data_IF_519998524280
#
_entry.id   IF_519998524280
#
_cell.length_a   1.000
_cell.length_b   1.000
_cell.length_c   1.000
_cell.angle_alpha   90.00
_cell.angle_beta   90.00
_cell.angle_gamma   90.00
#
_symmetry.space_group_name_H-M   'P 1'
#
loop_
_entity.id
_entity.type
_entity.pdbx_description
1 polymer ?
#
# COMPACT_ATOMS: atom_id res chain seq x y z
N UNK A 1 6.77 -7.92 29.65
CA UNK A 1 7.59 -8.94 30.94
C UNK A 1 6.97 -8.48 32.38
N UNK A 2 7.03 -9.92 32.56
CA UNK A 2 6.21 -9.86 34.52
C UNK A 2 7.11 -10.41 35.49
N UNK A 3 6.80 -10.22 36.22
CA UNK A 3 7.40 -10.45 37.47
C UNK A 3 7.38 -12.09 38.20
N UNK A 4 8.15 -12.90 38.24
CA UNK A 4 7.89 -14.30 39.39
C UNK A 4 8.29 -13.77 40.75
N UNK A 5 6.56 -13.91 41.33
CA UNK A 5 6.96 -13.45 43.13
C UNK A 5 6.35 -14.62 43.96
N UNK A 6 7.84 -15.73 44.38
CA UNK A 6 7.23 -16.82 44.83
C UNK A 6 6.58 -16.38 46.13
N UNK A 7 6.66 -15.15 47.10
CA UNK A 7 5.59 -14.83 47.97
C UNK A 7 4.64 -14.69 47.57
N UNK A 8 4.07 -14.65 46.51
CA UNK A 8 2.16 -13.72 46.68
C UNK A 8 1.77 -14.81 45.42
N UNK A 9 2.62 -15.86 45.14
CA UNK A 9 2.23 -17.47 44.21
C UNK A 9 2.97 -18.35 44.24
N UNK A 10 2.99 -19.78 45.06
CA UNK A 10 4.23 -20.82 44.85
C UNK A 10 4.57 -21.53 43.44
N UNK A 11 3.44 -20.63 42.38
CA UNK A 11 3.86 -21.58 41.12
C UNK A 11 4.89 -20.34 40.44
N UNK A 12 5.72 -19.54 41.14
CA UNK A 12 6.44 -18.15 40.85
C UNK A 12 7.67 -18.70 41.13
N UNK A 13 8.03 -19.72 41.89
CA UNK A 13 9.40 -20.23 42.23
C UNK A 13 10.29 -20.81 41.53
N UNK A 14 11.44 -20.05 41.39
CA UNK A 14 12.01 -19.86 40.59
C UNK A 14 13.51 -19.82 40.87
N UNK A 15 14.58 -20.73 40.21
CA UNK A 15 16.38 -20.87 40.46
C UNK A 15 16.93 -20.59 39.59
N UNK A 16 17.88 -19.57 39.57
CA UNK A 16 19.28 -19.49 38.71
C UNK A 16 19.83 -20.50 38.60
N UNK A 17 20.00 -20.87 37.42
CA UNK A 17 21.00 -22.56 36.80
C UNK A 17 22.91 -21.70 36.91
N UNK A 18 23.10 -22.96 37.26
CA UNK A 18 25.05 -22.83 37.21
C UNK A 18 25.41 -22.25 35.66
N UNK A 19 24.49 -22.51 34.67
CA UNK A 19 24.44 -22.09 33.40
C UNK A 19 24.09 -20.84 33.01
N UNK A 20 23.34 -20.15 34.10
CA UNK A 20 22.80 -18.26 34.32
C UNK A 20 21.22 -18.65 33.56
N UNK A 21 20.79 -19.55 33.52
CA UNK A 21 19.46 -19.58 33.29
C UNK A 21 18.82 -19.75 34.11
N UNK A 22 16.95 -19.22 33.94
CA UNK A 22 15.85 -19.45 35.10
C UNK A 22 15.14 -20.58 34.62
N UNK A 23 15.45 -21.19 35.79
CA UNK A 23 14.30 -22.60 36.01
C UNK A 23 13.22 -22.51 37.29
N UNK A 24 11.80 -22.57 36.34
CA UNK A 24 10.95 -22.99 37.35
C UNK A 24 9.81 -24.06 37.03
N UNK A 25 10.16 -24.77 38.24
CA UNK A 25 9.78 -25.92 38.41
C UNK A 25 8.55 -26.44 38.18
N UNK A 26 7.39 -25.28 38.65
CA UNK A 26 6.48 -25.36 38.45
C UNK A 26 5.53 -25.11 37.16
N UNK A 27 6.19 -24.61 36.19
CA UNK A 27 6.27 -24.32 34.79
C UNK A 27 6.17 -25.68 33.93
N UNK A 28 5.22 -26.13 32.87
CA UNK A 28 5.13 -27.09 32.07
C UNK A 28 6.90 -27.30 31.26
N UNK A 29 7.14 -28.71 31.70
CA UNK A 29 8.64 -29.55 31.05
C UNK A 29 8.75 -28.87 29.73
N UNK A 30 8.29 -28.52 28.85
CA UNK A 30 8.49 -27.84 27.15
C UNK A 30 8.89 -26.31 27.82
N UNK A 31 8.65 -25.63 29.34
CA UNK A 31 8.92 -24.23 29.47
C UNK A 31 9.34 -24.36 30.63
N UNK A 32 10.49 -25.47 31.51
CA UNK A 32 10.39 -25.28 32.74
C UNK A 32 11.66 -24.20 32.97
N UNK A 33 12.74 -24.09 31.72
CA UNK A 33 14.02 -23.44 31.99
C UNK A 33 14.03 -22.49 30.53
N UNK A 34 14.12 -20.52 30.90
CA UNK A 34 13.98 -19.90 29.85
C UNK A 34 14.99 -19.27 30.35
N UNK A 35 15.99 -19.09 29.07
CA UNK A 35 17.08 -18.49 28.23
C UNK A 35 18.00 -17.77 29.84
N UNK A 36 19.10 -17.30 29.77
CA UNK A 36 19.59 -15.34 30.45
C UNK A 36 19.48 -14.49 29.45
N UNK A 37 19.18 -14.98 28.18
CA UNK A 37 18.48 -13.77 27.30
C UNK A 37 17.50 -13.16 27.39
N UNK A 38 16.07 -13.93 28.42
CA UNK A 38 15.19 -14.21 28.01
C UNK A 38 14.36 -13.21 29.37
N UNK A 39 15.26 -13.10 30.51
CA UNK A 39 14.71 -12.47 31.57
C UNK A 39 16.19 -11.80 32.21
N UNK A 40 15.63 -11.08 33.06
CA UNK A 40 16.36 -9.98 34.06
C UNK A 40 16.28 -9.97 35.25
N UNK A 41 16.67 -9.76 36.11
CA UNK A 41 16.42 -9.26 38.17
C UNK A 41 17.11 -8.37 38.29
N UNK A 42 15.98 -7.72 39.00
CA UNK A 42 16.01 -6.53 38.83
C UNK A 42 15.50 -6.41 41.08
N UNK A 43 15.98 -5.30 41.48
CA UNK A 43 16.29 -5.29 42.99
C UNK A 43 14.49 -4.48 43.44
N UNK A 44 13.94 -4.88 43.71
CA UNK A 44 12.39 -4.45 44.13
C UNK A 44 12.63 -4.49 45.97
N UNK A 45 12.78 -2.80 46.60
CA UNK A 45 12.90 -2.75 48.09
C UNK A 45 13.88 -3.96 48.79
N UNK A 46 14.12 -4.81 49.52
CA UNK A 46 14.94 -5.44 49.98
C UNK A 46 15.48 -6.87 49.22
N UNK A 47 14.82 -7.01 47.77
CA UNK A 47 14.69 -8.84 47.39
C UNK A 47 14.88 -8.60 45.83
N UNK A 48 15.62 -9.71 45.37
CA UNK A 48 15.69 -9.69 44.44
C UNK A 48 14.52 -9.95 43.48
N UNK A 49 14.50 -9.93 42.45
CA UNK A 49 12.93 -10.66 41.49
C UNK A 49 13.27 -10.82 40.32
N UNK A 50 12.87 -11.32 39.67
CA UNK A 50 12.78 -12.12 38.49
C UNK A 50 11.93 -11.76 37.79
N UNK A 51 12.23 -10.79 36.84
CA UNK A 51 11.47 -10.67 35.37
C UNK A 51 11.61 -10.74 33.80
N UNK A 52 10.69 -12.24 33.72
CA UNK A 52 10.55 -12.92 32.44
C UNK A 52 9.55 -12.07 31.31
N UNK A 53 10.74 -11.95 30.21
CA UNK A 53 10.05 -11.44 29.26
C UNK A 53 8.45 -12.42 28.74
N UNK A 54 7.63 -11.77 28.32
CA UNK A 54 6.65 -12.95 27.93
C UNK A 54 7.08 -14.08 26.50
N UNK A 55 7.03 -15.08 26.94
CA UNK A 55 7.68 -15.72 25.74
C UNK A 55 6.55 -15.96 25.09
N UNK A 56 7.56 -15.24 23.77
CA UNK A 56 6.75 -15.45 22.36
C UNK A 56 6.32 -16.13 21.85
N UNK A 57 5.35 -17.14 22.62
CA UNK A 57 4.88 -18.13 22.02
C UNK A 57 4.63 -17.64 20.43
N UNK A 58 5.54 -18.98 19.89
CA UNK A 58 5.47 -18.64 17.99
C UNK A 58 4.16 -19.60 17.86
N UNK A 59 2.73 -18.57 18.26
CA UNK A 59 1.99 -19.73 17.70
C UNK A 59 1.81 -19.54 16.13
N UNK A 60 0.86 -20.51 15.58
CA UNK A 60 0.92 -20.91 14.51
C UNK A 60 0.51 -19.82 13.96
N UNK A 61 -0.30 -18.45 14.08
CA UNK A 61 -0.11 -17.16 13.42
C UNK A 61 1.23 -16.49 12.91
N UNK A 62 2.19 -16.23 13.81
CA UNK A 62 3.61 -15.94 13.40
C UNK A 62 4.16 -16.83 11.88
N UNK A 63 4.13 -18.12 11.84
CA UNK A 63 4.06 -19.17 11.01
C UNK A 63 3.88 -19.13 9.98
N UNK A 64 2.51 -18.86 9.61
CA UNK A 64 1.45 -18.35 8.79
C UNK A 64 1.66 -17.19 8.15
N UNK A 65 1.96 -16.21 8.69
CA UNK A 65 2.38 -14.61 8.77
C UNK A 65 3.24 -14.54 7.79
N UNK A 66 4.41 -15.29 8.18
CA UNK A 66 5.85 -15.57 7.78
C UNK A 66 5.61 -15.71 6.38
N UNK A 67 4.71 -17.11 6.20
CA UNK A 67 4.73 -17.60 4.86
C UNK A 67 3.89 -16.50 3.84
N UNK A 68 2.76 -16.16 4.14
CA UNK A 68 2.48 -14.89 3.41
C UNK A 68 2.79 -13.76 2.86
N UNK A 69 3.78 -13.24 3.86
CA UNK A 69 4.48 -12.00 3.09
C UNK A 69 5.70 -12.58 2.19
N UNK A 70 6.47 -13.97 2.43
CA UNK A 70 6.99 -14.25 1.30
C UNK A 70 6.16 -14.46 0.22
N UNK A 71 5.26 -15.26 0.10
CA UNK A 71 4.56 -15.50 -0.85
C UNK A 71 3.71 -14.09 -1.84
N UNK A 72 3.47 -13.21 -1.23
CA UNK A 72 2.63 -11.88 -1.87
C UNK A 72 4.71 -11.30 -2.58
N UNK A 73 5.63 -11.06 -1.73
CA UNK A 73 7.15 -10.71 -2.12
C UNK A 73 7.08 -11.16 -3.25
N UNK A 74 7.05 -12.78 -3.46
CA UNK A 74 7.48 -12.78 -4.61
C UNK A 74 6.46 -12.92 -5.80
N UNK A 75 5.59 -12.95 -5.59
CA UNK A 75 3.86 -11.99 -6.31
C UNK A 75 4.74 -10.70 -7.06
N UNK A 76 5.25 -10.15 -5.98
CA UNK A 76 5.55 -8.31 -6.16
C UNK A 76 6.85 -8.68 -7.14
N UNK A 77 7.35 -9.23 -7.01
CA UNK A 77 8.90 -9.02 -7.79
C UNK A 77 8.62 -9.61 -9.06
N UNK A 78 7.55 -10.66 -9.40
CA UNK A 78 7.37 -11.13 -10.28
C UNK A 78 6.29 -10.02 -11.49
N UNK A 79 5.44 -9.64 -10.76
CA UNK A 79 4.76 -8.22 -11.15
C UNK A 79 5.92 -7.25 -11.46
N UNK A 80 6.90 -6.57 -10.74
CA UNK A 80 7.58 -5.64 -11.06
C UNK A 80 8.33 -5.80 -11.97
N UNK A 81 8.97 -6.81 -12.88
CA UNK A 81 9.47 -7.35 -13.99
C UNK A 81 8.86 -7.08 -15.16
N UNK A 82 7.44 -7.34 -15.06
CA UNK A 82 6.22 -6.96 -15.90
C UNK A 82 5.95 -5.65 -16.07
N UNK A 83 5.73 -4.74 -14.86
CA UNK A 83 5.93 -3.14 -14.76
C UNK A 83 7.38 -2.81 -15.43
N UNK A 84 8.26 -3.17 -15.35
CA UNK A 84 9.57 -3.24 -15.81
C UNK A 84 9.89 -2.64 -17.29
N UNK A 85 9.37 -3.99 -17.53
CA UNK A 85 9.30 -4.30 -18.85
C UNK A 85 8.17 -3.48 -20.14
N UNK A 86 7.35 -2.91 -19.23
CA UNK A 86 6.11 -2.38 -19.75
C UNK A 86 6.60 -0.98 -19.97
N UNK A 87 7.34 -0.56 -18.70
CA UNK A 87 8.31 1.09 -18.72
C UNK A 87 9.22 0.98 -19.75
N UNK A 88 9.79 0.31 -19.94
CA UNK A 88 11.05 0.07 -20.92
C UNK A 88 10.35 0.11 -22.47
N UNK A 89 9.62 -0.80 -22.29
CA UNK A 89 8.85 -0.97 -23.89
C UNK A 89 7.94 0.70 -24.10
N UNK A 90 7.30 1.27 -23.48
CA UNK A 90 6.79 2.58 -23.82
C UNK A 90 7.83 3.36 -23.84
N UNK A 91 9.48 3.29 -23.06
CA UNK A 91 10.68 4.70 -22.65
C UNK A 91 10.88 4.03 -24.45
N UNK A 92 11.09 3.09 -24.83
CA UNK A 92 11.96 3.32 -26.11
C UNK A 92 11.50 3.28 -27.30
N UNK A 93 10.14 3.03 -27.69
CA UNK A 93 9.34 3.43 -28.91
C UNK A 93 8.35 4.88 -28.45
N UNK A 94 9.27 5.43 -29.55
CA UNK A 94 9.03 7.01 -29.70
C UNK A 94 7.57 7.35 -29.81
N UNK A 95 7.25 6.35 -31.05
CA UNK A 95 5.94 6.45 -31.47
C UNK A 95 4.34 6.54 -30.28
N UNK A 96 4.75 5.81 -29.20
CA UNK A 96 4.26 5.56 -27.91
C UNK A 96 4.32 6.75 -26.93
N UNK A 97 5.37 7.84 -26.95
CA UNK A 97 5.34 8.87 -26.30
C UNK A 97 4.70 10.09 -26.44
N UNK A 98 3.20 9.59 -26.98
CA UNK A 98 2.35 10.58 -26.64
C UNK A 98 1.74 11.00 -25.10
N UNK A 99 0.77 11.93 -24.98
CA UNK A 99 -0.13 12.61 -23.53
C UNK A 99 -0.25 10.97 -23.09
N UNK A 100 -0.90 10.30 -23.35
CA UNK A 100 -1.26 8.80 -23.11
C UNK A 100 -0.18 8.42 -22.44
N UNK A 101 0.37 7.89 -23.67
CA UNK A 101 1.63 7.16 -23.04
C UNK A 101 2.43 7.82 -21.35
N UNK A 102 2.74 8.86 -22.14
CA UNK A 102 3.27 9.46 -21.17
C UNK A 102 2.97 9.51 -19.54
N UNK A 103 1.69 10.00 -19.48
CA UNK A 103 0.78 9.75 -18.58
C UNK A 103 1.26 7.97 -18.11
N UNK A 104 1.09 7.02 -18.68
CA UNK A 104 0.98 5.77 -18.59
C UNK A 104 2.30 5.24 -17.68
N UNK A 105 3.35 6.00 -18.45
CA UNK A 105 4.48 5.49 -18.26
C UNK A 105 4.72 5.85 -16.80
N UNK A 106 4.40 7.34 -16.06
CA UNK A 106 4.31 7.72 -14.70
C UNK A 106 3.36 6.88 -13.81
N UNK A 107 2.43 6.50 -14.18
CA UNK A 107 1.69 5.36 -13.59
C UNK A 107 2.38 4.43 -13.31
N UNK A 108 2.98 3.70 -14.38
CA UNK A 108 4.03 2.12 -14.50
C UNK A 108 5.17 2.66 -13.17
N UNK A 109 6.04 3.47 -13.49
CA UNK A 109 6.72 3.77 -13.03
C UNK A 109 6.91 3.93 -11.65
N UNK A 110 5.52 4.37 -11.32
CA UNK A 110 4.86 4.98 -9.27
C UNK A 110 4.30 3.80 -8.72
N UNK A 111 3.79 2.63 -9.59
CA UNK A 111 3.67 1.27 -9.00
C UNK A 111 4.82 0.24 -9.28
N UNK A 112 5.54 0.74 -9.95
CA UNK A 112 7.52 0.12 -9.99
C UNK A 112 7.81 0.28 -8.02
N UNK A 113 8.20 1.77 -8.43
CA UNK A 113 8.60 2.11 -7.03
C UNK A 113 7.99 1.72 -5.79
N UNK A 114 6.47 1.79 -5.80
CA UNK A 114 5.41 1.09 -4.61
C UNK A 114 5.92 -0.26 -4.33
N UNK A 115 5.92 -0.90 -5.27
CA UNK A 115 5.82 -2.57 -5.29
C UNK A 115 7.79 -2.90 -4.92
N UNK A 116 8.48 -2.50 -5.92
CA UNK A 116 10.01 -2.15 -5.17
C UNK A 116 10.25 -2.09 -3.29
N UNK A 117 9.89 -0.96 -2.97
CA UNK A 117 10.03 -0.56 -1.51
C UNK A 117 8.95 -1.62 -0.72
N UNK A 118 7.58 -2.32 -1.31
CA UNK A 118 6.94 -2.66 -0.67
C UNK A 118 7.75 -4.47 -0.54
N UNK A 119 8.39 -4.77 -1.41
CA UNK A 119 9.38 -6.18 -1.66
C UNK A 119 10.51 -6.17 -0.51
N UNK A 120 11.29 -4.84 -0.57
CA UNK A 120 12.01 -4.46 0.66
C UNK A 120 11.59 -4.90 1.60
N UNK A 121 10.61 -3.91 2.48
CA UNK A 121 9.57 -4.03 3.85
C UNK A 121 9.47 -5.61 3.93
N UNK A 122 8.70 -6.41 3.33
CA UNK A 122 8.45 -7.33 3.41
C UNK A 122 9.50 -8.62 3.50
N UNK A 123 10.98 -8.68 3.06
CA UNK A 123 11.61 -9.31 2.77
C UNK A 123 13.04 -8.88 3.32
N UNK A 124 12.99 -7.28 3.95
CA UNK A 124 14.13 -7.18 4.44
C UNK A 124 14.08 -6.18 5.95
N UNK A 125 12.88 -6.18 6.31
CA UNK A 125 12.21 -5.22 7.37
C UNK A 125 13.06 -5.65 8.24
N UNK A 126 13.40 -6.98 8.89
CA UNK A 126 14.39 -7.32 10.46
C UNK A 126 15.45 -6.91 10.07
N UNK A 127 16.60 -6.76 9.08
CA UNK A 127 17.68 -6.43 9.23
C UNK A 127 18.00 -4.56 8.76
N UNK A 128 16.62 -4.03 8.11
CA UNK A 128 16.85 -2.51 8.14
C UNK A 128 16.85 -1.50 9.98
N UNK A 129 17.66 -0.74 9.65
CA UNK A 129 17.76 0.30 10.65
C UNK A 129 16.42 1.03 10.59
N UNK A 130 16.10 0.97 11.95
CA UNK A 130 14.69 1.70 12.01
C UNK A 130 14.45 3.43 11.15
N UNK A 131 15.66 4.38 11.16
CA UNK A 131 15.22 5.47 9.97
C UNK A 131 15.05 5.09 8.56
N UNK A 132 16.07 3.58 8.12
CA UNK A 132 15.48 3.06 6.40
C UNK A 132 14.04 2.48 6.90
N UNK A 133 13.54 1.56 7.67
CA UNK A 133 12.59 1.14 7.38
C UNK A 133 11.42 2.47 7.65
N UNK A 134 11.74 3.53 8.43
CA UNK A 134 10.44 4.65 8.48
C UNK A 134 10.47 5.40 6.93
N UNK A 135 11.58 5.17 5.95
CA UNK A 135 12.07 6.04 5.30
C UNK A 135 10.84 5.18 3.75
N UNK A 136 11.66 3.77 4.36
CA UNK A 136 10.31 3.16 2.93
C UNK A 136 9.10 3.08 3.30
N UNK A 137 8.66 3.36 4.63
CA UNK A 137 6.95 3.25 5.28
C UNK A 137 6.15 4.40 4.13
N UNK A 138 6.90 5.81 4.07
CA UNK A 138 6.80 7.14 3.50
C UNK A 138 6.94 6.58 2.29
N UNK A 139 7.96 6.12 1.50
CA UNK A 139 8.19 6.24 -0.16
C UNK A 139 6.86 5.25 -0.65
N UNK A 140 6.90 4.01 0.13
CA UNK A 140 5.56 3.33 -0.10
C UNK A 140 4.25 3.98 -0.24
N UNK A 141 3.72 4.40 0.80
CA UNK A 141 2.45 5.58 0.80
C UNK A 141 2.60 6.91 0.23
N UNK A 142 3.94 7.34 -0.40
CA UNK A 142 3.99 8.21 -1.36
C UNK A 142 4.16 7.34 -2.80
N UNK A 143 4.30 6.85 -3.12
CA UNK A 143 4.32 6.25 -4.27
C UNK A 143 3.05 5.14 -4.72
N UNK A 144 2.31 4.38 -4.07
CA UNK A 144 1.00 4.49 -3.99
C UNK A 144 -0.40 5.44 -4.61
N UNK A 145 -0.02 6.99 -4.00
CA UNK A 145 -0.87 7.92 -3.68
C UNK A 145 -0.51 8.23 -5.02
N UNK A 146 0.58 8.00 -5.69
CA UNK A 146 1.25 8.95 -7.17
C UNK A 146 0.50 7.85 -8.08
N UNK A 147 0.42 6.40 -7.84
CA UNK A 147 0.15 5.43 -8.88
C UNK A 147 -1.57 5.85 -8.72
N UNK A 148 -2.59 6.12 -8.19
CA UNK A 148 -3.78 6.20 -8.18
C UNK A 148 -4.22 7.83 -8.54
N UNK A 149 -3.15 8.75 -8.46
CA UNK A 149 -3.66 10.12 -8.81
C UNK A 149 -3.10 10.00 -10.18
N UNK A 150 -2.17 9.47 -11.13
CA UNK A 150 -1.99 9.13 -12.19
C UNK A 150 -2.83 8.04 -13.08
N UNK A 151 -3.69 7.34 -12.25
CA UNK A 151 -5.05 6.25 -12.73
C UNK A 151 -5.96 7.55 -12.52
N UNK A 152 -6.19 8.30 -12.11
CA UNK A 152 -6.96 9.30 -11.69
C UNK A 152 -6.82 10.46 -12.98
N UNK A 153 -5.71 10.77 -13.01
CA UNK A 153 -5.88 11.88 -14.24
C UNK A 153 -5.87 11.13 -15.65
N UNK A 154 -5.38 9.92 -16.07
CA UNK A 154 -5.56 9.14 -17.51
C UNK A 154 -7.10 8.87 -17.24
N UNK A 155 -8.14 8.91 -15.55
CA UNK A 155 -9.43 8.83 -16.24
C UNK A 155 -10.28 10.29 -16.39
N UNK A 156 -9.22 11.31 -16.30
CA UNK A 156 -10.14 12.10 -16.35
C UNK A 156 -9.40 12.61 -17.58
N UNK A 157 -8.28 12.15 -18.24
CA UNK A 157 -7.85 12.82 -19.49
C UNK A 157 -8.60 12.10 -21.10
N UNK A 158 -9.09 10.57 -20.63
CA UNK A 158 -10.13 10.26 -21.55
C UNK A 158 -11.53 10.68 -21.43
N UNK A 159 -12.00 10.95 -20.03
CA UNK A 159 -13.16 11.45 -20.12
C UNK A 159 -13.80 12.89 -20.75
N UNK A 160 -12.35 13.90 -20.79
CA UNK A 160 -12.26 15.21 -21.16
C UNK A 160 -12.10 15.00 -22.47
N UNK A 161 -11.48 14.20 -23.11
CA UNK A 161 -11.31 13.87 -24.43
C UNK A 161 -12.26 13.12 -25.09
N UNK A 162 -13.38 12.41 -24.67
CA UNK A 162 -14.45 12.12 -25.44
C UNK A 162 -15.89 13.14 -25.00
N UNK A 163 -15.69 14.28 -24.41
CA UNK A 163 -16.68 14.54 -23.94
C UNK A 163 -16.38 16.08 -24.42
N UNK A 164 -15.40 16.63 -25.31
CA UNK A 164 -15.43 17.39 -26.36
C UNK A 164 -15.52 16.61 -27.75
N UNK A 165 -16.53 16.76 -28.53
CA UNK A 165 -16.50 16.77 -29.84
C UNK A 165 -15.49 17.82 -30.60
N UNK A 166 -14.39 18.27 -30.06
CA UNK A 166 -13.90 19.27 -30.27
C UNK A 166 -12.72 18.41 -31.16
N UNK A 167 -12.67 18.99 -32.63
CA UNK A 167 -11.65 18.77 -33.87
C UNK A 167 -10.06 19.44 -32.78
N UNK A 168 -9.37 19.11 -32.17
CA UNK A 168 -8.02 19.35 -31.87
C UNK A 168 -7.76 18.66 -32.15
N UNK A 169 -6.86 18.98 -33.69
CA UNK A 169 -5.50 18.61 -33.92
C UNK A 169 -4.73 19.36 -32.48
N UNK A 170 -3.78 18.57 -31.85
CA UNK A 170 -3.18 19.07 -30.80
C UNK A 170 -2.40 19.64 -30.93
N UNK A 171 -1.44 20.67 -31.24
CA UNK A 171 -0.26 21.06 -31.52
C UNK A 171 0.96 20.65 -30.13
N UNK A 172 1.82 20.21 -30.86
CA UNK A 172 2.44 19.00 -29.28
C UNK A 172 2.80 20.28 -28.05
N UNK A 173 2.89 21.30 -28.75
CA UNK A 173 3.14 22.54 -27.15
C UNK A 173 1.52 22.13 -26.26
N UNK A 174 0.58 22.22 -26.99
CA UNK A 174 -0.74 21.98 -25.89
C UNK A 174 -0.91 20.91 -25.18
N UNK A 175 -0.55 19.82 -25.83
CA UNK A 175 -0.39 18.33 -24.81
C UNK A 175 0.69 18.26 -24.19
N UNK A 176 2.03 19.23 -24.20
CA UNK A 176 3.04 19.31 -23.42
C UNK A 176 2.51 20.28 -22.20
N UNK A 177 1.78 21.45 -22.12
CA UNK A 177 1.27 22.42 -20.98
C UNK A 177 -0.29 21.22 -20.48
N UNK A 178 -0.62 20.08 -20.87
CA UNK A 178 -1.84 19.69 -20.02
C UNK A 178 -0.42 18.28 -19.32
N UNK A 179 0.15 17.54 -20.04
CA UNK A 179 1.09 16.83 -19.44
C UNK A 179 1.66 17.21 -17.81
N UNK A 180 2.01 19.11 -17.62
CA UNK A 180 2.52 19.78 -16.80
C UNK A 180 1.80 19.50 -15.51
N UNK A 181 0.71 20.17 -16.15
CA UNK A 181 -0.58 20.14 -15.24
C UNK A 181 -0.98 18.96 -14.60
N UNK A 182 -1.07 18.08 -15.45
CA UNK A 182 -1.27 16.46 -15.29
C UNK A 182 -0.19 15.96 -13.79
N UNK A 183 1.59 16.42 -14.35
CA UNK A 183 2.15 15.88 -13.07
C UNK A 183 2.09 16.67 -12.09
N UNK A 184 2.30 18.08 -12.40
CA UNK A 184 2.12 18.84 -11.14
C UNK A 184 0.69 18.46 -9.71
N UNK A 185 -0.13 17.93 -10.35
CA UNK A 185 -1.19 17.23 -9.70
C UNK A 185 -0.89 15.92 -9.29
N UNK A 186 -0.04 14.97 -9.79
CA UNK A 186 -0.46 13.58 -9.48
C UNK A 186 1.25 13.71 -8.67
N UNK A 187 1.65 13.97 -8.61
CA UNK A 187 3.09 14.08 -7.94
C UNK A 187 2.43 15.50 -6.37
N UNK A 188 2.53 16.29 -6.28
CA UNK A 188 1.85 17.19 -5.42
C UNK A 188 1.10 17.10 -4.46
N UNK A 189 -0.15 15.88 -4.97
CA UNK A 189 -1.27 15.41 -3.83
C UNK A 189 -0.56 14.42 -3.33
N UNK A 190 0.01 13.63 -3.48
CA UNK A 190 1.48 12.53 -3.05
C UNK A 190 1.82 12.68 -1.84
N UNK A 191 2.82 14.04 -2.22
CA UNK A 191 4.08 14.27 -1.77
C UNK A 191 3.23 15.18 -0.04
N UNK A 192 2.04 16.04 -0.52
CA UNK A 192 1.86 16.85 0.53
C UNK A 192 1.11 15.52 1.63
N UNK A 193 0.08 14.67 1.24
CA UNK A 193 -0.99 13.73 2.07
C UNK A 193 0.74 13.22 2.98
N UNK A 194 1.84 12.45 2.40
CA UNK A 194 2.88 12.11 2.99
C UNK A 194 3.63 12.75 3.55
N UNK A 195 3.79 14.29 3.62
CA UNK A 195 4.54 15.39 4.31
C UNK A 195 3.54 15.53 5.32
N UNK A 196 2.21 15.93 4.92
CA UNK A 196 1.52 16.01 6.47
C UNK A 196 1.32 14.62 7.68
N UNK A 197 1.56 13.23 6.88
CA UNK A 197 1.60 11.81 8.02
C UNK A 197 2.97 12.24 8.64
N UNK A 198 3.96 12.28 7.85
CA UNK A 198 5.13 12.73 8.43
C UNK A 198 5.19 13.83 9.48
N UNK A 199 4.72 14.94 9.55
CA UNK A 199 4.80 15.64 10.60
C UNK A 199 3.47 15.12 11.85
N UNK A 200 2.30 14.63 11.24
CA UNK A 200 1.86 14.21 12.36
C UNK A 200 2.34 13.16 13.27
N UNK A 201 3.19 12.25 12.73
CA UNK A 201 3.91 11.15 13.61
C UNK A 201 5.06 11.83 13.62
N UNK A 202 6.10 12.63 13.17
CA UNK A 202 7.28 13.59 14.10
C UNK A 202 6.68 14.28 15.31
N UNK A 203 5.86 15.14 15.41
CA UNK A 203 5.60 16.12 16.14
C UNK A 203 4.28 15.21 17.29
N UNK A 204 3.87 14.11 16.99
CA UNK A 204 2.88 13.26 17.42
C UNK A 204 1.74 14.27 17.85
N UNK A 205 1.00 15.14 16.75
CA UNK A 205 0.29 16.11 16.84
C UNK A 205 -1.26 15.37 17.08
N UNK A 206 -1.80 14.16 17.13
CA UNK A 206 -3.23 13.71 17.72
C UNK A 206 -2.92 12.84 18.56
N UNK A 207 -3.72 12.42 19.13
CA UNK A 207 -4.01 11.34 20.25
C UNK A 207 -3.22 9.97 19.71
N UNK A 208 -2.78 9.07 20.73
CA UNK A 208 -2.09 8.22 20.42
C UNK A 208 -3.01 6.79 19.27
N UNK A 209 -4.08 6.98 19.56
CA UNK A 209 -4.62 5.86 18.79
C UNK A 209 -4.92 6.58 17.06
N UNK A 210 -4.70 7.61 16.75
CA UNK A 210 -4.38 8.41 15.49
C UNK A 210 -3.31 8.57 14.82
N UNK A 211 -2.58 7.92 15.67
CA UNK A 211 -0.67 8.07 14.81
C UNK A 211 -0.67 7.23 13.83
N UNK A 212 0.02 7.73 12.87
CA UNK A 212 0.69 6.80 11.67
C UNK A 212 1.76 5.88 12.74
N UNK A 213 2.12 6.14 13.40
CA UNK A 213 3.53 5.49 14.04
C UNK A 213 3.96 4.34 13.09
N UNK A 214 4.91 5.33 12.20
CA UNK A 214 5.50 4.72 11.10
C UNK A 214 7.14 3.92 11.81
N UNK A 215 7.47 2.90 10.67
CA UNK A 215 8.58 2.42 11.15
C UNK A 215 8.60 1.39 12.52
N UNK A 216 7.49 1.38 13.52
CA UNK A 216 7.67 1.02 14.84
C UNK A 216 7.86 -0.75 15.35
N UNK A 217 7.15 -1.06 14.62
CA UNK A 217 7.19 -2.98 13.86
C UNK A 217 6.90 -3.28 12.64
N UNK A 218 7.05 -2.55 11.71
CA UNK A 218 6.84 -3.10 10.51
C UNK A 218 7.53 -1.61 9.81
N UNK A 219 7.88 -1.83 8.56
CA UNK A 219 8.44 -0.45 7.78
C UNK A 219 7.00 -0.23 6.97
N UNK A 220 6.13 0.07 7.58
CA UNK A 220 4.54 0.43 7.27
C UNK A 220 3.87 1.24 8.17
N UNK A 221 2.12 1.52 8.06
CA UNK A 221 1.52 1.82 9.30
C UNK A 221 1.26 0.84 10.71
N UNK A 222 1.03 0.81 11.58
CA UNK A 222 1.18 0.56 12.94
C UNK A 222 -0.54 0.13 12.21
N UNK A 223 -0.78 -1.49 12.72
CA UNK A 223 -2.07 -2.49 12.79
C UNK A 223 -2.89 -1.48 13.54
N UNK A 224 -2.56 -1.29 14.83
CA UNK A 224 -3.15 -1.03 16.04
C UNK A 224 -3.54 0.56 16.07
N UNK A 225 -3.30 1.33 15.33
CA UNK A 225 -3.96 2.86 15.21
C UNK A 225 -4.95 3.18 13.70
N UNK A 226 -5.59 3.96 14.07
CA UNK A 226 -6.25 5.37 12.65
C UNK A 226 -5.69 5.13 11.84
N UNK A 227 -4.06 5.53 11.93
CA UNK A 227 -3.59 6.23 11.15
C UNK A 227 -3.05 5.69 9.98
N UNK A 228 -3.11 4.54 9.34
CA UNK A 228 -3.65 3.99 7.97
C UNK A 228 -4.89 4.43 7.12
N UNK A 229 -6.13 4.58 8.05
CA UNK A 229 -7.35 4.69 7.30
C UNK A 229 -7.55 6.13 7.01
N UNK A 230 -6.63 6.86 8.34
CA UNK A 230 -7.18 8.46 7.64
C UNK A 230 -5.93 9.08 6.51
N UNK A 231 -4.63 8.86 6.63
CA UNK A 231 -3.84 9.07 6.21
C UNK A 231 -3.44 8.45 4.35
N UNK A 232 -4.32 7.18 4.36
CA UNK A 232 -4.06 6.22 3.05
C UNK A 232 -4.88 5.85 2.78
N UNK A 233 -5.99 4.92 3.44
CA UNK A 233 -6.80 4.42 2.59
C UNK A 233 -8.58 5.61 2.24
N UNK A 234 -8.70 6.34 3.70
CA UNK A 234 -9.60 8.07 3.19
C UNK A 234 -8.96 8.15 1.85
N UNK A 235 -7.78 9.11 1.51
CA UNK A 235 -7.51 9.48 0.25
C UNK A 235 -7.49 8.96 -0.98
N UNK A 236 -6.85 7.39 -0.88
CA UNK A 236 -7.14 6.52 -1.93
C UNK A 236 -8.63 5.76 -1.94
N UNK A 237 -9.81 6.18 -1.36
CA UNK A 237 -11.01 5.76 -1.34
C UNK A 237 -11.95 6.93 -2.73
N UNK A 238 -11.50 8.54 -2.14
CA UNK A 238 -11.58 9.34 -2.53
C UNK A 238 -11.30 9.39 -4.23
N UNK A 239 -10.00 9.02 -4.78
CA UNK A 239 -9.61 8.69 -5.86
C UNK A 239 -9.94 7.47 -6.81
N UNK A 240 -10.85 6.62 -6.20
CA UNK A 240 -11.15 5.30 -6.66
C UNK A 240 -12.62 6.18 -7.13
N UNK A 241 -13.80 6.77 -5.91
CA UNK A 241 -14.60 7.06 -6.51
C UNK A 241 -14.80 8.62 -7.37
N UNK A 242 -13.63 9.10 -7.22
CA UNK A 242 -13.41 9.88 -8.55
C UNK A 242 -13.28 8.96 -10.12
N UNK A 243 -12.48 8.38 -9.89
CA UNK A 243 -12.14 6.85 -11.01
C UNK A 243 -13.71 6.53 -11.34
N UNK A 244 -14.58 6.39 -10.60
CA UNK A 244 -15.68 5.63 -10.96
C UNK A 244 -17.12 6.12 -11.71
N UNK A 245 -16.72 7.61 -11.18
CA UNK A 245 -17.60 8.78 -11.82
C UNK A 245 -16.69 8.81 -13.18
N UNK A 246 -16.24 9.39 -13.74
CA UNK A 246 -14.92 9.78 -14.69
C UNK A 246 -15.30 8.42 -15.76
N UNK A 247 -15.52 7.10 -15.28
CA UNK A 247 -15.80 6.34 -16.09
C UNK A 247 -17.27 5.90 -16.70
N UNK A 248 -18.31 6.24 -15.65
CA UNK A 248 -19.47 6.15 -15.69
C UNK A 248 -19.70 7.33 -16.91
N UNK A 249 -18.99 8.51 -16.68
CA UNK A 249 -19.71 9.21 -17.57
C UNK A 249 -18.71 9.04 -18.51
N UNK A 250 -17.56 8.75 -18.81
CA UNK A 250 -17.03 8.46 -20.59
C UNK A 250 -17.54 7.59 -21.20
N UNK A 251 -18.08 6.24 -20.36
CA UNK A 251 -19.14 5.18 -20.92
C UNK A 251 -20.50 5.75 -21.46
N UNK A 252 -21.04 6.82 -20.93
CA UNK A 252 -22.47 7.65 -21.15
C UNK A 252 -21.82 7.89 -22.10
N UNK A 253 -20.80 8.88 -22.83
CA UNK A 253 -20.31 10.00 -23.33
C UNK A 253 -20.17 8.86 -24.63
N UNK A 254 -19.61 8.02 -24.39
CA UNK A 254 -19.48 6.73 -25.92
C UNK A 254 -20.25 6.40 -25.93
N UNK A 255 -21.49 5.69 -25.45
CA UNK A 255 -22.41 5.26 -26.39
C UNK A 255 -23.49 6.35 -26.95
N UNK A 256 -22.70 7.42 -26.53
CA UNK A 256 -23.98 8.45 -27.29
C UNK A 256 -22.95 8.66 -28.53
N UNK A 257 -21.76 8.69 -28.50
CA UNK A 257 -20.69 9.29 -29.91
C UNK A 257 -21.44 7.49 -30.87
N UNK A 258 -21.62 6.60 -29.95
CA UNK A 258 -21.64 5.39 -30.85
C UNK A 258 -22.90 5.58 -31.85
N UNK A 259 -24.26 6.52 -31.34
CA UNK A 259 -24.75 6.05 -31.91
C UNK A 259 -25.02 6.96 -32.79
N UNK A 260 -24.61 8.54 -32.50
CA UNK A 260 -24.22 9.41 -33.80
C UNK A 260 -23.28 9.09 -34.85
N UNK A 261 -22.02 8.27 -34.67
CA UNK A 261 -21.39 7.40 -35.72
C UNK A 261 -21.91 6.65 -36.36
N UNK A 262 -22.96 5.99 -36.10
CA UNK A 262 -23.94 4.86 -36.88
C UNK A 262 -25.05 5.52 -37.64
N UNK A 263 -25.51 6.52 -37.50
CA UNK A 263 -26.67 7.05 -38.15
C UNK A 263 -26.05 8.32 -38.58
N UNK A 264 -24.45 8.69 -38.76
CA UNK A 264 -24.17 9.38 -40.05
C UNK A 264 -22.92 8.61 -40.55
N UNK A 265 -23.23 8.42 -41.94
CA UNK A 265 -21.43 7.97 -43.06
C UNK A 265 -20.52 8.61 -42.50
N UNK A 266 -19.70 8.84 -41.22
CA UNK A 266 -18.89 9.90 -40.95
C UNK A 266 -17.74 9.15 -41.59
N UNK A 267 -16.43 10.08 -41.70
CA UNK A 267 -15.62 9.93 -42.42
C UNK A 267 -14.56 8.63 -41.95
N UNK A 268 -13.84 8.32 -42.34
CA UNK A 268 -13.10 6.80 -42.03
C UNK A 268 -11.99 7.00 -40.98
N UNK A 269 -11.47 8.21 -40.90
CA UNK A 269 -10.44 9.08 -40.04
C UNK A 269 -11.18 9.08 -38.75
N UNK A 270 -12.58 9.21 -38.70
CA UNK A 270 -13.14 9.94 -37.15
C UNK A 270 -13.59 8.53 -36.44
N UNK A 271 -13.94 7.42 -37.11
CA UNK A 271 -14.33 6.15 -36.87
C UNK A 271 -12.77 5.59 -36.85
N UNK A 272 -11.69 5.72 -36.82
CA UNK A 272 -10.09 4.95 -36.73
C UNK A 272 -9.75 6.02 -34.79
N UNK A 273 -10.35 7.48 -35.03
CA UNK A 273 -9.93 7.97 -33.82
C UNK A 273 -10.80 7.45 -32.93
N UNK A 274 -12.19 7.07 -32.37
CA UNK A 274 -13.13 6.37 -31.75
C UNK A 274 -12.54 5.08 -31.89
N UNK A 275 -11.86 4.42 -32.40
CA UNK A 275 -11.82 3.14 -32.18
C UNK A 275 -10.25 2.71 -31.09
N UNK A 276 -9.21 4.02 -31.69
CA UNK A 276 -8.22 4.53 -30.61
C UNK A 276 -8.52 4.58 -29.42
N UNK A 277 -9.43 5.57 -28.81
CA UNK A 277 -10.12 5.93 -27.76
C UNK A 277 -10.58 4.73 -27.13
N UNK A 278 -11.65 4.11 -27.75
CA UNK A 278 -12.36 2.86 -27.30
C UNK A 278 -11.26 1.89 -26.60
N UNK A 279 -10.42 1.73 -27.58
CA UNK A 279 -9.04 0.65 -27.35
C UNK A 279 -8.34 1.01 -25.88
N UNK A 280 -8.25 2.10 -25.44
CA UNK A 280 -7.59 3.29 -24.45
C UNK A 280 -8.46 3.13 -23.45
N UNK A 281 -10.03 3.17 -23.26
CA UNK A 281 -10.70 3.06 -22.91
C UNK A 281 -10.44 1.55 -21.94
N UNK A 282 -10.58 0.66 -22.98
CA UNK A 282 -10.80 -0.99 -22.50
C UNK A 282 -9.51 -1.54 -21.84
N UNK A 283 -8.33 -0.60 -22.36
CA UNK A 283 -7.17 -0.65 -21.46
C UNK A 283 -7.12 -0.48 -19.71
N UNK A 284 -7.57 0.87 -20.30
CA UNK A 284 -7.32 1.31 -18.86
C UNK A 284 -8.62 1.12 -17.86
N UNK A 285 -9.88 0.62 -18.49
CA UNK A 285 -10.95 -0.61 -17.69
C UNK A 285 -10.13 -1.63 -17.29
N UNK A 286 -9.91 -2.30 -17.20
CA UNK A 286 -8.79 -3.22 -17.13
C UNK A 286 -8.18 -3.27 -15.60
N UNK A 287 -7.05 -1.99 -15.68
CA UNK A 287 -6.04 -0.91 -15.27
C UNK A 287 -6.91 -0.80 -13.97
N UNK A 288 -8.19 -0.11 -14.17
CA UNK A 288 -9.11 0.21 -12.61
C UNK A 288 -9.53 -0.89 -11.75
N UNK A 289 -10.06 -1.94 -12.99
CA UNK A 289 -10.38 -3.05 -11.97
C UNK A 289 -9.90 -3.99 -11.77
N UNK A 290 -8.40 -4.43 -12.47
CA UNK A 290 -7.53 -5.21 -11.40
C UNK A 290 -6.81 -4.06 -10.29
N UNK A 291 -6.29 -3.42 -10.34
CA UNK A 291 -6.29 -2.26 -9.38
C UNK A 291 -7.20 -1.76 -8.09
N UNK A 292 -8.27 -0.92 -9.08
CA UNK A 292 -9.38 -0.69 -7.95
C UNK A 292 -9.98 -1.45 -7.27
N UNK A 293 -10.24 -2.60 -7.49
CA UNK A 293 -11.19 -3.96 -6.88
C UNK A 293 -10.13 -4.45 -5.99
N UNK A 294 -8.81 -4.93 -6.07
CA UNK A 294 -8.02 -5.30 -5.22
C UNK A 294 -7.85 -4.09 -3.68
N UNK A 295 -7.57 -3.28 -3.99
CA UNK A 295 -7.92 -2.30 -2.95
C UNK A 295 -9.02 -1.32 -2.65
N UNK A 296 -10.14 -1.75 -3.21
CA UNK A 296 -11.67 -1.57 -2.94
C UNK A 296 -11.90 -2.80 -2.01
N UNK A 297 -11.39 -3.69 -1.88
CA UNK A 297 -11.52 -5.16 -1.71
C UNK A 297 -10.78 -5.00 -0.32
N UNK A 298 -9.52 -4.31 -0.31
CA UNK A 298 -8.33 -4.54 1.38
C UNK A 298 -9.22 -3.19 1.59
N UNK A 299 -10.10 -2.41 1.41
CA UNK A 299 -10.60 -0.89 2.70
C UNK A 299 -11.52 -1.93 2.94
N UNK A 300 -12.29 -2.67 2.47
CA UNK A 300 -13.43 -3.24 2.83
C UNK A 300 -13.31 -4.14 3.88
N UNK A 301 -12.06 -5.32 3.83
CA UNK A 301 -11.43 -5.83 4.79
C UNK A 301 -11.56 -5.18 6.25
N UNK A 302 -10.88 -4.19 6.26
CA UNK A 302 -10.71 -3.28 7.16
C UNK A 302 -11.78 -3.26 8.27
N UNK A 303 -12.92 -2.58 7.25
CA UNK A 303 -14.19 -2.03 7.71
C UNK A 303 -15.43 -3.53 8.28
N UNK A 304 -14.72 -4.67 7.76
CA UNK A 304 -15.53 -5.85 8.47
C UNK A 304 -14.59 -6.66 9.40
N UNK A 305 -13.69 -6.21 9.25
CA UNK A 305 -12.68 -7.43 10.95
C UNK A 305 -12.83 -7.27 11.75
N UNK A 306 -14.26 -6.21 12.14
CA UNK A 306 -15.04 -6.35 13.75
C UNK A 306 -15.85 -7.25 13.67
N UNK A 307 -16.01 -8.47 12.73
CA UNK A 307 -17.17 -9.19 12.44
C UNK A 307 -16.74 -10.87 11.91
N UNK A 308 -16.13 -11.79 12.72
CA UNK A 308 -15.92 -12.87 12.41
C UNK A 308 -14.56 -12.99 11.20
N UNK A 309 -13.69 -14.28 11.72
CA UNK A 309 -12.40 -14.36 11.56
C UNK A 309 -11.71 -15.36 10.63
N UNK A 310 -12.80 -15.93 9.77
CA UNK A 310 -12.42 -16.70 9.21
C UNK A 310 -11.93 -17.06 7.91
N UNK A 311 -13.04 -16.07 6.95
CA UNK A 311 -12.95 -16.20 5.43
C UNK A 311 -12.54 -14.60 5.09
N UNK A 312 -11.88 -13.89 5.63
CA UNK A 312 -11.88 -12.44 4.73
C UNK A 312 -10.18 -12.28 4.45
N UNK A 313 -9.41 -13.22 4.87
CA UNK A 313 -7.80 -13.37 5.12
C UNK A 313 -7.44 -13.84 4.15
N UNK A 314 -8.10 -14.29 2.46
CA UNK A 314 -7.39 -14.40 1.60
C UNK A 314 -7.33 -13.28 0.54
N UNK A 315 -7.77 -12.20 0.50
CA UNK A 315 -7.75 -11.18 -0.31
C UNK A 315 -6.32 -10.10 0.27
N UNK A 316 -5.71 -10.71 -0.24
CA UNK A 316 -4.26 -10.14 -0.38
C UNK A 316 -3.10 -10.96 -0.74
#
# INVERSE_FOLDING_TARGET
>A
KYSLDPMTTSDDTYYVTTTGDLFTPHAASSSNTTDWKNFCLEHMGDRVVAFVCFVESRTTKETNDGVHFKVIAYGLIVSSMFLLITFLVYACLPSLHNLHGQTLMCHVASMLGAYSFLVISQLLSRFLIPQLCMFIGFAIQCFFLAAFSWLNVICFDIWWTFGAVRSHVGKAEESRRRFLFYSLYAWLLPLTITAGTFFVDHFKLFSEDFLPNMGERYCWFTKFTHGKTIFFNFPVMIQIMSNIIFFGLTIRNCSKIKSELQQMQINSNARLKYNADINKLAMNSKLFVVMGLTWACEVNTWYFQNGDDSLWWYIL
#
